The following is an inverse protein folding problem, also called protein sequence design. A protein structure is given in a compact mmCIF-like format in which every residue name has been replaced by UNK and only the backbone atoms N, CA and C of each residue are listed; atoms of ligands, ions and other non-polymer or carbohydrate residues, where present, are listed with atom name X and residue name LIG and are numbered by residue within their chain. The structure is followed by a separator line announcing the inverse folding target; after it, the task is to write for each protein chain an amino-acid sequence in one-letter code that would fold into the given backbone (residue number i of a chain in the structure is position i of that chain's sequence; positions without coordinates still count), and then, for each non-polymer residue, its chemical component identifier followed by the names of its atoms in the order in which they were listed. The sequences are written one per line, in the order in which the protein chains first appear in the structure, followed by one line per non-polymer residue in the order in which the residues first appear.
data_IF_587924452358
#
_entry.id   IF_587924452358
#
_cell.length_a   1.000
_cell.length_b   1.000
_cell.length_c   1.000
_cell.angle_alpha   90.00
_cell.angle_beta   90.00
_cell.angle_gamma   90.00
#
_symmetry.space_group_name_H-M   'P 1'
#
loop_
_entity.id
_entity.type
_entity.pdbx_description
1 polymer ?
#
# COMPACT_ATOMS: atom_id res chain seq x y z
N UNK A 1 -16.34 -15.95 8.31
CA UNK A 1 -16.36 -14.39 8.13
C UNK A 1 -14.73 -14.59 9.20
N UNK A 2 -13.91 -15.27 9.90
CA UNK A 2 -13.11 -15.22 10.82
C UNK A 2 -11.86 -14.65 10.07
N UNK A 3 -11.46 -15.34 8.71
CA UNK A 3 -10.73 -14.98 8.15
C UNK A 3 -10.98 -13.43 7.08
N UNK A 4 -11.77 -12.78 7.11
CA UNK A 4 -12.21 -11.66 6.79
C UNK A 4 -11.77 -10.94 7.96
N UNK A 5 -11.98 -10.70 8.98
CA UNK A 5 -11.76 -9.93 10.51
C UNK A 5 -10.18 -9.79 10.49
N UNK A 6 -9.57 -11.51 10.62
CA UNK A 6 -7.88 -11.59 9.80
C UNK A 6 -7.04 -10.67 9.09
N UNK A 7 -7.86 -10.50 7.99
CA UNK A 7 -7.41 -9.94 6.61
C UNK A 7 -7.49 -8.20 6.99
N UNK A 8 -8.30 -7.74 7.75
CA UNK A 8 -8.68 -6.61 8.21
C UNK A 8 -6.97 -6.05 9.58
N UNK A 9 -7.16 -7.09 10.18
CA UNK A 9 -6.23 -6.73 11.34
C UNK A 9 -4.84 -6.32 10.85
N UNK A 10 -4.56 -7.89 9.38
CA UNK A 10 -3.45 -7.81 8.74
C UNK A 10 -3.48 -6.27 7.90
N UNK A 11 -4.22 -5.58 7.55
CA UNK A 11 -4.39 -4.50 6.91
C UNK A 11 -3.99 -3.09 7.48
N UNK A 12 -4.74 -3.23 9.32
CA UNK A 12 -4.21 -2.60 10.15
C UNK A 12 -2.99 -2.42 10.26
N UNK A 13 -2.51 -3.46 10.54
CA UNK A 13 -1.19 -3.87 11.09
C UNK A 13 -0.17 -3.34 10.29
N UNK A 14 -0.06 -3.67 8.97
CA UNK A 14 0.42 -3.29 8.08
C UNK A 14 0.70 -1.67 7.59
N UNK A 15 -0.35 -1.26 7.50
CA UNK A 15 -0.70 0.68 7.39
C UNK A 15 -0.38 1.42 8.74
N UNK A 16 -0.35 0.98 10.45
CA UNK A 16 0.01 1.32 11.19
C UNK A 16 1.79 1.20 11.46
N UNK A 17 2.24 -0.36 10.89
CA UNK A 17 3.87 -0.20 10.77
C UNK A 17 4.31 1.03 9.82
N UNK A 18 3.42 1.49 8.69
CA UNK A 18 4.50 2.30 8.09
C UNK A 18 3.79 3.67 8.37
N UNK A 19 3.08 3.81 9.03
CA UNK A 19 2.41 5.08 9.59
C UNK A 19 1.49 5.82 9.00
N UNK A 20 1.13 5.14 8.23
CA UNK A 20 0.00 5.99 7.29
C UNK A 20 -1.49 5.71 7.66
N UNK A 21 -2.14 6.97 7.90
CA UNK A 21 -3.60 6.56 8.69
C UNK A 21 -4.45 5.86 7.28
N UNK A 22 -5.26 5.45 7.68
CA UNK A 22 -6.13 4.88 5.94
C UNK A 22 -7.32 4.67 6.90
N UNK A 23 -8.35 4.62 6.45
CA UNK A 23 -10.00 4.19 5.77
C UNK A 23 -9.99 3.14 5.29
N UNK A 24 -10.24 1.64 6.13
CA UNK A 24 -11.03 0.56 6.08
C UNK A 24 -12.28 0.41 5.73
N UNK A 25 -12.58 0.58 4.13
CA UNK A 25 -14.08 0.28 3.55
C UNK A 25 -14.55 -0.93 3.81
N UNK A 26 -15.58 -1.07 4.22
CA UNK A 26 -16.55 -2.57 4.10
C UNK A 26 -17.93 -2.49 3.37
N UNK A 27 -17.99 -3.50 2.72
CA UNK A 27 -19.37 -3.72 2.50
C UNK A 27 -19.44 -5.40 1.63
N UNK A 28 -21.03 -5.43 1.58
CA UNK A 28 -21.06 -6.60 1.21
C UNK A 28 -22.32 -7.07 -0.18
N UNK A 29 -21.18 -7.98 -1.13
CA UNK A 29 -22.45 -8.15 -1.98
C UNK A 29 -23.88 -8.42 -1.92
N UNK A 30 -23.89 -9.81 -0.99
CA UNK A 30 -25.43 -10.01 -0.78
C UNK A 30 -26.40 -8.51 -0.18
N UNK A 31 -25.93 -7.57 0.96
CA UNK A 31 -26.27 -6.52 0.55
C UNK A 31 -26.74 -5.70 -0.89
N UNK A 32 -25.55 -5.24 -1.21
CA UNK A 32 -26.26 -5.08 -2.93
C UNK A 32 -26.99 -5.84 -3.74
N UNK A 33 -26.99 -6.86 -3.40
CA UNK A 33 -28.26 -7.72 -4.20
C UNK A 33 -29.18 -7.77 -3.64
N UNK A 34 -29.75 -7.75 -2.30
CA UNK A 34 -30.79 -7.32 -1.60
C UNK A 34 -31.28 -6.10 -1.71
N UNK A 35 -30.39 -4.77 -1.82
CA UNK A 35 -31.04 -3.38 -2.31
C UNK A 35 -32.03 -3.37 -3.73
N UNK A 36 -30.89 -4.20 -4.88
CA UNK A 36 -31.50 -4.35 -6.18
C UNK A 36 -32.54 -5.19 -6.06
N UNK A 37 -32.77 -5.90 -5.37
CA UNK A 37 -34.33 -6.73 -5.13
C UNK A 37 -35.10 -6.00 -4.29
N UNK A 38 -34.87 -5.00 -3.27
CA UNK A 38 -36.22 -4.39 -2.94
C UNK A 38 -36.90 -3.40 -3.79
N UNK A 39 -35.83 -2.69 -4.45
CA UNK A 39 -35.82 -1.46 -5.77
C UNK A 39 -36.87 -2.27 -6.51
N UNK A 40 -36.93 -3.53 -6.95
CA UNK A 40 -37.78 -4.16 -7.90
C UNK A 40 -36.56 -4.09 -9.10
N UNK A 41 -35.06 -4.46 -9.00
CA UNK A 41 -34.09 -4.16 -10.41
C UNK A 41 -33.20 -5.32 -10.48
N UNK A 42 -33.53 -6.85 -9.73
CA UNK A 42 -32.81 -7.70 -9.61
C UNK A 42 -31.71 -7.78 -10.37
N UNK A 43 -32.55 -8.22 -11.69
CA UNK A 43 -31.62 -8.53 -13.18
C UNK A 43 -30.60 -7.18 -13.76
N UNK A 44 -30.64 -6.03 -13.10
CA UNK A 44 -29.78 -5.20 -13.31
C UNK A 44 -28.76 -4.85 -12.05
N UNK A 45 -28.71 -5.72 -11.42
CA UNK A 45 -27.17 -5.29 -10.42
C UNK A 45 -26.09 -5.16 -10.73
N UNK A 46 -25.86 -5.24 -11.49
CA UNK A 46 -24.35 -5.27 -12.37
C UNK A 46 -24.11 -3.27 -12.39
N UNK A 47 -25.37 -3.25 -13.71
CA UNK A 47 -25.68 -1.66 -13.44
C UNK A 47 -25.60 -0.64 -12.53
N UNK A 48 -26.43 -1.37 -11.90
CA UNK A 48 -26.69 -0.48 -10.90
C UNK A 48 -25.37 -0.41 -9.71
N UNK A 49 -24.77 -1.74 -9.71
CA UNK A 49 -23.48 -1.34 -8.39
C UNK A 49 -22.53 -0.56 -9.45
N UNK A 50 -22.13 -0.75 -10.67
CA UNK A 50 -21.15 0.39 -11.62
C UNK A 50 -21.23 1.61 -11.74
N UNK A 51 -23.18 2.13 -11.67
CA UNK A 51 -23.26 3.22 -11.20
C UNK A 51 -22.81 3.83 -9.94
N UNK A 52 -22.99 3.42 -9.71
CA UNK A 52 -23.09 3.53 -7.66
C UNK A 52 -21.29 3.61 -7.27
N UNK A 53 -20.44 2.81 -7.87
CA UNK A 53 -18.86 2.90 -7.53
C UNK A 53 -18.68 4.13 -7.98
N UNK A 54 -19.29 4.99 -8.39
CA UNK A 54 -18.52 6.02 -9.34
C UNK A 54 -19.19 7.15 -8.49
N UNK A 55 -19.67 7.20 -7.44
CA UNK A 55 -20.76 7.91 -6.76
C UNK A 55 -19.60 9.18 -6.11
N UNK A 56 -18.41 8.57 -5.41
CA UNK A 56 -17.36 9.54 -5.27
C UNK A 56 -16.64 10.55 -6.71
N UNK A 57 -17.01 9.92 -7.24
CA UNK A 57 -15.73 10.81 -8.62
C UNK A 57 -16.87 11.30 -9.60
N UNK A 58 -18.24 11.37 -10.08
CA UNK A 58 -19.30 11.76 -10.88
C UNK A 58 -19.90 12.50 -10.37
N UNK A 59 -20.67 12.36 -8.74
CA UNK A 59 -21.69 13.12 -7.83
C UNK A 59 -23.04 12.53 -8.18
N UNK A 60 -24.16 12.31 -7.28
CA UNK A 60 -24.93 12.22 -7.40
C UNK A 60 -25.86 12.05 -8.83
N UNK A 61 -26.14 13.00 -9.66
CA UNK A 61 -27.09 13.88 -10.48
C UNK A 61 -26.20 12.75 -11.85
N UNK A 62 -25.19 12.87 -11.79
CA UNK A 62 -24.53 11.35 -12.90
C UNK A 62 -24.91 10.00 -12.32
N UNK A 63 -24.55 9.71 -11.48
CA UNK A 63 -25.24 8.46 -11.52
C UNK A 63 -26.68 8.21 -11.43
N UNK A 64 -27.55 9.07 -11.05
CA UNK A 64 -29.01 8.99 -11.49
C UNK A 64 -29.50 9.05 -12.90
N UNK A 65 -28.50 10.20 -13.56
CA UNK A 65 -28.44 9.80 -15.37
C UNK A 65 -28.43 8.81 -15.32
N UNK A 66 -27.02 8.32 -15.28
CA UNK A 66 -25.81 6.43 -15.50
C UNK A 66 -27.64 5.88 -15.40
N UNK A 67 -27.76 5.86 -14.43
CA UNK A 67 -28.55 4.64 -13.77
C UNK A 67 -30.41 4.88 -14.62
N UNK A 68 -30.78 5.72 -15.27
CA UNK A 68 -32.08 5.77 -15.93
C UNK A 68 -31.78 5.87 -17.57
N UNK A 69 -30.61 6.11 -17.96
CA UNK A 69 -29.90 5.64 -19.44
C UNK A 69 -29.83 3.71 -19.16
N UNK A 70 -29.56 3.07 -18.59
CA UNK A 70 -29.81 2.10 -18.12
C UNK A 70 -31.00 1.28 -18.25
N UNK A 71 -31.86 1.79 -18.01
CA UNK A 71 -33.74 1.90 -18.29
C UNK A 71 -34.29 1.26 -16.26
N UNK A 72 -32.76 2.00 -15.55
CA UNK A 72 -33.75 1.50 -13.95
C UNK A 72 -34.58 2.48 -13.92
N UNK A 73 -35.56 1.83 -13.33
CA UNK A 73 -37.13 3.40 -13.32
C UNK A 73 -37.02 4.02 -12.56
N UNK A 74 -37.50 5.47 -12.78
CA UNK A 74 -37.42 6.65 -11.44
C UNK A 74 -38.22 6.42 -10.30
N UNK A 75 -38.86 5.21 -10.29
CA UNK A 75 -39.39 4.60 -8.97
C UNK A 75 -38.41 3.90 -8.32
N UNK A 76 -37.74 3.37 -9.00
CA UNK A 76 -36.53 2.49 -8.04
C UNK A 76 -35.02 3.54 -7.69
N UNK A 77 -35.26 4.21 -8.83
CA UNK A 77 -33.78 5.76 -8.58
C UNK A 77 -34.07 6.26 -6.78
N UNK A 78 -35.87 6.35 -6.87
CA UNK A 78 -36.11 7.17 -5.70
C UNK A 78 -36.11 6.62 -4.69
N UNK A 79 -36.19 5.15 -4.60
CA UNK A 79 -36.28 4.42 -3.40
C UNK A 79 -34.63 3.87 -3.41
N UNK A 80 -33.20 4.03 -3.98
CA UNK A 80 -32.39 3.81 -3.97
C UNK A 80 -31.51 4.93 -3.57
N UNK A 81 -31.74 6.00 -3.35
CA UNK A 81 -31.53 7.32 -2.82
C UNK A 81 -31.22 7.64 -1.41
N UNK A 82 -31.79 6.95 -0.73
CA UNK A 82 -31.81 7.09 1.04
C UNK A 82 -30.71 6.06 1.65
N UNK A 83 -30.68 4.69 0.38
CA UNK A 83 -29.77 3.73 1.01
C UNK A 83 -28.52 4.56 0.76
N UNK A 84 -28.22 4.85 -0.29
CA UNK A 84 -26.69 5.00 -1.09
C UNK A 84 -26.12 6.68 -0.32
N UNK A 85 -26.84 6.97 -0.28
CA UNK A 85 -26.46 8.12 1.23
C UNK A 85 -26.76 8.09 2.57
N UNK A 86 -26.78 6.88 2.94
CA UNK A 86 -27.16 6.78 4.47
C UNK A 86 -26.00 7.06 4.66
N UNK A 87 -25.96 8.28 5.73
CA UNK A 87 -24.63 8.43 6.74
C UNK A 87 -24.84 7.75 8.49
N UNK A 88 -24.03 8.21 8.94
CA UNK A 88 -24.17 7.80 10.74
C UNK A 88 -23.04 6.93 10.98
N UNK A 89 -22.95 6.22 12.07
CA UNK A 89 -22.01 5.31 12.85
C UNK A 89 -22.49 3.76 11.50
N UNK A 90 -21.25 3.03 12.16
CA UNK A 90 -21.51 1.36 11.44
C UNK A 90 -22.92 0.83 11.56
N UNK A 91 -22.90 0.78 13.73
CA UNK A 91 -24.16 0.39 13.93
C UNK A 91 -25.77 0.89 13.45
N UNK A 92 -25.47 2.25 13.38
CA UNK A 92 -26.70 2.99 12.61
C UNK A 92 -27.35 2.40 11.29
N UNK A 93 -25.92 2.51 10.36
CA UNK A 93 -26.38 1.68 8.92
C UNK A 93 -26.86 0.78 8.89
N UNK A 94 -26.17 -0.48 9.92
CA UNK A 94 -26.93 -1.70 9.65
C UNK A 94 -28.44 -1.93 10.38
N UNK A 95 -29.07 -1.30 11.09
CA UNK A 95 -29.79 -0.80 11.78
C UNK A 95 -30.83 -0.33 10.60
N UNK A 96 -30.84 0.50 10.09
CA UNK A 96 -31.54 0.88 8.83
C UNK A 96 -31.57 -0.46 7.69
N UNK A 97 -30.54 -0.41 7.42
CA UNK A 97 -30.10 -1.60 6.60
C UNK A 97 -31.30 -3.10 6.66
N UNK A 98 -31.76 -3.59 8.07
CA UNK A 98 -32.06 -4.60 8.62
C UNK A 98 -33.51 -3.60 7.91
N UNK A 99 -34.19 -2.79 8.23
CA UNK A 99 -35.53 -2.53 8.10
C UNK A 99 -36.06 -2.46 6.74
N UNK A 100 -34.83 -1.92 5.63
CA UNK A 100 -34.93 -1.56 4.20
C UNK A 100 -34.64 -3.15 4.03
N UNK A 101 -33.88 -3.60 4.39
CA UNK A 101 -34.07 -5.42 3.66
C UNK A 101 -34.77 -6.25 3.80
N UNK A 102 -35.83 -6.12 4.89
CA UNK A 102 -36.65 -6.88 5.56
C UNK A 102 -37.08 -7.79 4.60
N UNK A 103 -37.89 -7.52 3.56
CA UNK A 103 -38.09 -8.17 2.45
C UNK A 103 -37.25 -9.13 1.31
N UNK A 104 -35.90 -8.82 1.32
CA UNK A 104 -35.06 -9.30 0.96
C UNK A 104 -33.88 -10.60 2.07
N UNK A 105 -34.24 -12.23 2.06
CA UNK A 105 -33.65 -12.84 2.81
C UNK A 105 -31.78 -12.72 2.35
N UNK A 106 -31.33 -13.06 0.77
CA UNK A 106 -30.38 -12.27 0.90
C UNK A 106 -29.55 -10.92 1.28
N UNK A 107 -30.17 -10.33 1.23
CA UNK A 107 -29.78 -8.68 1.99
C UNK A 107 -29.95 -9.01 3.57
N UNK A 108 -30.74 -9.60 4.16
CA UNK A 108 -30.73 -10.09 5.60
C UNK A 108 -29.55 -10.74 5.94
N UNK A 109 -29.37 -11.44 5.17
CA UNK A 109 -27.54 -12.61 5.27
C UNK A 109 -26.55 -11.53 5.51
N UNK A 110 -26.89 -10.41 4.01
CA UNK A 110 -25.19 -9.87 4.24
C UNK A 110 -25.31 -8.75 5.31
N UNK A 111 -26.88 -8.53 5.76
CA UNK A 111 -26.56 -7.14 7.07
C UNK A 111 -25.79 -8.54 8.26
N UNK A 112 -26.31 -9.94 8.22
CA UNK A 112 -25.97 -10.61 9.77
C UNK A 112 -24.57 -10.78 9.49
N UNK A 113 -23.82 -11.13 8.19
CA UNK A 113 -22.41 -10.92 8.08
C UNK A 113 -21.88 -10.05 8.18
N UNK A 114 -22.05 -8.99 7.67
CA UNK A 114 -21.71 -7.45 8.23
C UNK A 114 -21.45 -6.86 9.68
N UNK A 115 -22.35 -7.35 9.84
CA UNK A 115 -22.56 -7.39 11.84
C UNK A 115 -21.78 -7.91 12.59
N UNK A 116 -21.78 -9.27 12.11
CA UNK A 116 -20.67 -10.58 12.71
C UNK A 116 -19.29 -9.68 12.45
N UNK A 117 -19.14 -9.26 11.70
CA UNK A 117 -17.45 -9.14 10.83
C UNK A 117 -17.26 -7.11 11.76
N UNK A 118 -18.33 -6.54 11.65
CA UNK A 118 -17.86 -5.02 12.57
C UNK A 118 -18.11 -5.13 14.28
N UNK A 119 -18.91 -5.99 14.36
CA UNK A 119 -18.99 -6.06 16.02
C UNK A 119 -17.42 -6.71 16.40
N UNK A 120 -16.90 -7.96 15.48
CA UNK A 120 -15.90 -8.54 16.04
C UNK A 120 -14.88 -7.87 15.81
N UNK A 121 -14.94 -6.69 15.05
CA UNK A 121 -13.64 -6.04 15.03
C UNK A 121 -13.56 -4.80 15.77
N UNK A 122 -14.60 -4.65 16.19
CA UNK A 122 -15.09 -3.22 17.50
C UNK A 122 -14.29 -3.86 18.51
N UNK A 123 -13.83 -5.52 18.97
CA UNK A 123 -13.79 -5.66 20.15
C UNK A 123 -11.28 -5.94 19.96
N UNK A 124 -11.57 -5.41 18.50
CA UNK A 124 -9.85 -5.79 18.84
C UNK A 124 -9.35 -3.95 18.83
N UNK A 125 -8.11 -3.61 18.87
CA UNK A 125 -7.45 -2.68 19.81
C UNK A 125 -7.10 -2.23 17.95
N UNK A 126 -8.17 -1.91 17.27
CA UNK A 126 -7.05 -0.88 15.47
C UNK A 126 -6.40 0.20 15.52
N UNK A 127 -6.36 0.52 15.33
CA UNK A 127 -5.79 1.52 14.88
C UNK A 127 -6.45 2.88 14.17
N UNK A 128 -6.26 2.13 13.02
CA UNK A 128 -6.85 2.45 11.45
C UNK A 128 -8.63 2.43 11.79
N UNK A 129 -9.36 3.57 11.45
CA UNK A 129 -11.18 3.53 10.75
C UNK A 129 -11.83 2.59 9.99
N UNK A 130 -12.98 1.87 10.58
CA UNK A 130 -13.70 0.75 9.78
C UNK A 130 -15.01 1.48 9.55
N UNK A 131 -15.37 1.56 8.05
CA UNK A 131 -16.64 2.07 7.20
C UNK A 131 -17.08 1.30 6.84
N UNK A 132 -18.43 1.23 6.86
CA UNK A 132 -19.71 0.75 6.31
C UNK A 132 -19.93 1.23 5.17
N UNK A 133 -19.48 1.20 4.06
CA UNK A 133 -19.67 1.83 2.81
C UNK A 133 -20.73 1.36 1.69
N UNK A 134 -21.98 1.66 1.78
CA UNK A 134 -22.82 1.06 0.99
C UNK A 134 -22.37 1.45 -0.54
N UNK A 135 -21.29 2.06 -0.93
CA UNK A 135 -21.25 2.84 -2.58
C UNK A 135 -20.03 1.47 -2.95
N UNK A 136 -19.61 1.24 -1.72
CA UNK A 136 -18.66 0.53 -2.57
C UNK A 136 -19.07 -0.47 -3.21
N UNK A 137 -18.64 -1.49 -4.72
CA UNK A 137 -19.80 -2.12 -5.36
C UNK A 137 -18.68 -2.69 -6.10
N UNK A 138 -17.31 -2.68 -5.91
CA UNK A 138 -16.37 -3.28 -6.60
C UNK A 138 -16.21 -4.84 -6.76
N UNK A 139 -14.95 -5.15 -7.61
CA UNK A 139 -15.16 -6.72 -7.97
C UNK A 139 -16.36 -7.79 -8.41
N UNK A 140 -17.12 -6.93 -9.36
CA UNK A 140 -18.49 -7.19 -9.86
C UNK A 140 -19.03 -8.52 -10.07
N UNK A 141 -18.18 -9.87 -10.35
CA UNK A 141 -18.71 -11.42 -11.03
C UNK A 141 -17.92 -12.35 -10.18
N UNK A 142 -17.30 -12.09 -9.23
CA UNK A 142 -16.49 -12.99 -8.48
C UNK A 142 -16.59 -12.82 -6.84
N UNK A 143 -16.88 -11.44 -6.30
CA UNK A 143 -17.00 -11.79 -5.15
C UNK A 143 -18.50 -11.93 -4.57
N UNK A 144 -18.94 -12.47 -3.71
CA UNK A 144 -19.62 -12.67 -2.69
C UNK A 144 -20.44 -13.16 -1.45
N UNK A 145 -19.18 -12.06 -0.97
CA UNK A 145 -19.88 -11.73 0.33
C UNK A 145 -18.72 -10.18 0.57
N UNK A 146 -18.18 -10.46 1.72
CA UNK A 146 -17.70 -9.12 1.89
C UNK A 146 -16.51 -8.53 0.96
N UNK A 147 -16.83 -7.35 0.90
CA UNK A 147 -15.81 -6.52 -0.10
C UNK A 147 -14.86 -5.25 0.93
N UNK A 148 -13.47 -5.84 1.29
CA UNK A 148 -12.84 -4.31 1.15
C UNK A 148 -11.96 -3.34 0.33
N UNK A 149 -12.18 -2.39 0.88
CA UNK A 149 -11.03 -1.43 0.04
C UNK A 149 -10.62 -0.27 1.30
N UNK A 150 -9.38 0.24 0.75
CA UNK A 150 -8.48 0.99 1.84
C UNK A 150 -8.01 1.86 1.09
N UNK A 151 -8.54 3.27 1.43
CA UNK A 151 -8.07 4.62 1.42
C UNK A 151 -6.94 4.91 1.98
N UNK A 152 -5.92 5.88 1.41
CA UNK A 152 -4.94 6.66 2.74
C UNK A 152 -6.05 7.80 2.85
N UNK A 153 -5.85 8.33 4.24
CA UNK A 153 -6.23 9.51 5.05
C UNK A 153 -5.58 10.85 4.27
N UNK A 154 -4.26 10.66 4.18
CA UNK A 154 -3.87 12.26 3.91
C UNK A 154 -2.87 12.30 2.60
N UNK A 155 -3.55 11.59 1.84
CA UNK A 155 -2.85 11.73 0.30
C UNK A 155 -4.57 11.67 -0.60
N UNK A 156 -4.33 12.53 -1.79
CA UNK A 156 -5.33 12.08 -2.74
C UNK A 156 -4.89 11.06 -3.66
N UNK A 157 -5.64 9.87 -3.57
CA UNK A 157 -5.14 8.78 -4.06
C UNK A 157 -6.06 7.79 -3.99
N UNK A 158 -6.16 6.47 -5.42
CA UNK A 158 -7.29 6.03 -5.43
C UNK A 158 -7.13 4.59 -4.36
N UNK A 159 -7.92 4.09 -4.28
CA UNK A 159 -7.66 2.64 -3.32
C UNK A 159 -6.41 1.95 -3.24
N UNK A 160 -5.67 2.20 -2.46
CA UNK A 160 -4.39 1.39 -2.20
C UNK A 160 -4.29 -0.23 -1.66
N UNK A 161 -5.54 -0.49 -1.22
CA UNK A 161 -5.77 -2.03 -0.75
C UNK A 161 -7.04 -2.24 -0.84
N UNK A 162 -7.48 -3.66 -1.65
CA UNK A 162 -8.51 -3.93 -2.09
C UNK A 162 -8.65 -5.94 -1.98
N UNK A 163 -9.79 -6.23 -1.73
CA UNK A 163 -10.39 -7.66 -1.48
C UNK A 163 -12.02 -7.99 -1.07
N UNK A 164 -12.01 -9.36 -0.95
CA UNK A 164 -13.24 -9.69 -0.68
C UNK A 164 -13.24 -11.12 -0.77
N UNK A 165 -14.48 -11.63 -0.15
CA UNK A 165 -14.93 -13.34 -0.47
C UNK A 165 -15.28 -13.47 -2.06
N UNK A 166 -14.59 -14.53 -2.06
CA UNK A 166 -15.32 -15.21 -3.27
C UNK A 166 -15.34 -16.46 -3.13
N UNK A 167 -16.54 -17.24 -3.28
CA UNK A 167 -16.94 -18.66 -2.92
C UNK A 167 -16.67 -19.50 -3.96
N UNK A 168 -16.94 -19.40 -5.30
CA UNK A 168 -16.94 -19.87 -6.80
C UNK A 168 -15.46 -19.45 -7.31
N UNK A 169 -14.86 -18.56 -7.61
CA UNK A 169 -13.92 -18.29 -7.97
C UNK A 169 -12.73 -19.50 -8.31
N UNK A 170 -12.40 -20.30 -6.85
CA UNK A 170 -11.87 -21.35 -6.86
C UNK A 170 -12.41 -22.47 -8.22
N UNK A 171 -13.34 -22.39 -7.94
CA UNK A 171 -14.44 -23.72 -8.85
C UNK A 171 -13.48 -23.50 -10.20
N UNK A 172 -13.19 -22.78 -10.63
CA UNK A 172 -12.49 -21.97 -11.97
C UNK A 172 -11.18 -22.65 -12.40
N UNK A 173 -11.23 -22.40 -11.29
CA UNK A 173 -9.77 -23.48 -11.30
C UNK A 173 -9.39 -24.95 -10.76
N UNK A 174 -10.82 -25.65 -10.51
CA UNK A 174 -10.43 -26.74 -10.19
C UNK A 174 -10.36 -27.54 -9.20
N UNK A 175 -10.82 -26.33 -7.96
CA UNK A 175 -11.11 -26.47 -7.02
C UNK A 175 -12.57 -26.08 -6.71
N UNK A 176 -13.02 -27.16 -6.93
CA UNK A 176 -15.30 -26.94 -6.69
C UNK A 176 -15.24 -26.71 -4.94
N UNK A 177 -16.12 -26.26 -4.10
CA UNK A 177 -16.75 -26.27 -2.96
C UNK A 177 -15.64 -25.60 -1.97
N UNK A 178 -14.43 -25.11 -2.28
CA UNK A 178 -13.74 -24.22 -1.83
C UNK A 178 -13.93 -22.77 -1.79
N UNK A 179 -14.64 -22.59 -0.28
CA UNK A 179 -14.68 -20.59 -0.34
C UNK A 179 -13.30 -19.97 -0.17
N UNK A 180 -13.09 -18.66 -0.84
CA UNK A 180 -12.32 -18.21 -0.43
C UNK A 180 -12.19 -16.28 0.12
N UNK A 181 -11.18 -16.05 0.70
CA UNK A 181 -11.19 -14.83 0.67
C UNK A 181 -9.59 -14.35 0.62
N UNK A 182 -9.78 -12.91 0.43
CA UNK A 182 -8.32 -12.46 -0.30
C UNK A 182 -8.41 -10.89 -0.56
N UNK A 183 -6.92 -10.59 0.10
CA UNK A 183 -6.50 -9.02 -0.41
C UNK A 183 -5.36 -8.93 -1.35
N UNK A 184 -5.21 -7.92 -2.06
CA UNK A 184 -4.22 -7.59 -2.30
C UNK A 184 -3.66 -5.69 -2.51
N UNK A 185 -2.15 -5.97 -1.77
CA UNK A 185 -1.90 -4.63 -1.58
C UNK A 185 -1.34 -3.85 -2.78
N UNK A 186 -1.64 -2.34 -3.35
CA UNK A 186 -1.47 -1.85 -4.45
C UNK A 186 0.47 -0.97 -4.11
N UNK A 187 1.09 -2.21 -4.21
CA UNK A 187 2.87 -2.09 -4.16
C UNK A 187 2.99 -0.32 -5.07
N UNK A 188 2.41 -0.43 -6.05
CA UNK A 188 2.23 1.26 -6.64
C UNK A 188 2.35 2.47 -5.69
N UNK A 189 0.87 2.24 -5.51
CA UNK A 189 0.51 3.23 -4.67
C UNK A 189 0.98 3.31 -3.28
N UNK A 190 0.47 2.85 -2.69
CA UNK A 190 1.77 2.64 -1.55
C UNK A 190 3.12 2.91 -1.23
N UNK A 191 4.00 3.10 -2.80
CA UNK A 191 5.11 3.32 -2.54
C UNK A 191 4.93 5.40 -2.87
N UNK A 192 3.39 5.38 -3.97
CA UNK A 192 3.58 6.82 -3.96
C UNK A 192 3.45 7.34 -2.72
N UNK A 193 2.70 7.14 -1.61
CA UNK A 193 1.49 7.78 -0.52
C UNK A 193 2.99 7.85 0.71
N UNK A 194 3.79 6.48 0.52
CA UNK A 194 5.32 6.66 1.13
C UNK A 194 5.78 8.05 0.97
N UNK A 195 6.09 8.09 -0.40
CA UNK A 195 6.96 9.29 -0.87
C UNK A 195 6.36 10.64 -0.35
N UNK A 196 4.47 10.69 -0.82
CA UNK A 196 4.19 12.19 -0.80
C UNK A 196 4.38 12.27 0.65
N UNK A 197 3.92 11.39 1.56
CA UNK A 197 4.24 11.72 3.34
C UNK A 197 5.78 11.84 3.64
N UNK A 198 6.97 11.62 2.55
CA UNK A 198 8.08 11.31 3.26
C UNK A 198 8.20 10.82 4.45
N UNK A 199 7.81 9.33 4.33
CA UNK A 199 7.81 8.45 5.22
C UNK A 199 8.37 7.18 5.35
N UNK A 200 9.51 7.08 4.14
CA UNK A 200 10.61 6.91 3.81
C UNK A 200 11.90 6.74 4.93
N UNK A 201 12.29 5.69 5.71
CA UNK A 201 13.53 5.87 6.87
C UNK A 201 15.02 6.38 6.40
N UNK A 202 14.97 7.55 6.32
CA UNK A 202 16.08 7.95 5.54
C UNK A 202 17.47 7.38 5.49
N UNK A 203 17.23 6.61 6.20
CA UNK A 203 19.02 5.54 6.02
C UNK A 203 18.15 4.12 4.92
N UNK A 204 16.97 3.80 4.42
CA UNK A 204 16.56 3.20 3.73
C UNK A 204 16.93 3.94 2.46
N UNK A 205 16.64 5.46 2.41
CA UNK A 205 17.15 6.06 1.28
C UNK A 205 18.53 6.22 0.53
N UNK A 206 19.33 6.07 1.43
CA UNK A 206 20.80 6.10 0.97
C UNK A 206 20.90 4.51 0.47
N UNK A 207 22.05 4.74 -0.64
CA UNK A 207 22.57 3.87 -1.49
C UNK A 207 24.01 3.80 -0.59
N UNK A 208 25.04 3.51 -1.17
CA UNK A 208 26.37 3.58 -0.57
C UNK A 208 26.43 4.08 0.31
N UNK A 209 26.97 3.93 1.72
CA UNK A 209 27.55 4.86 2.71
C UNK A 209 29.44 5.63 2.32
N UNK A 210 29.60 4.70 1.71
CA UNK A 210 31.12 4.78 1.26
C UNK A 210 31.53 4.31 -0.34
N UNK A 211 32.11 5.36 -0.78
CA UNK A 211 32.55 5.28 -2.37
C UNK A 211 34.50 5.08 -3.03
N UNK A 212 34.25 4.00 -3.17
CA UNK A 212 35.96 3.59 -3.04
C UNK A 212 36.17 4.43 -4.93
N UNK A 213 37.23 5.68 -4.61
CA UNK A 213 37.51 6.18 -5.89
C UNK A 213 38.54 5.43 -6.45
N UNK A 214 38.39 4.53 -8.06
CA UNK A 214 39.05 3.87 -8.84
C UNK A 214 40.54 4.93 -9.30
N UNK A 215 41.49 4.27 -9.08
CA UNK A 215 42.19 5.09 -9.49
C UNK A 215 43.51 4.21 -11.03
N UNK A 216 43.12 2.55 -10.59
CA UNK A 216 43.63 2.16 -11.66
C UNK A 216 43.75 0.32 -11.39
N UNK A 217 43.81 -0.63 -12.03
CA UNK A 217 43.94 -2.02 -12.12
C UNK A 217 44.21 -2.52 -10.18
N UNK A 218 45.69 -2.04 -10.07
CA UNK A 218 46.49 -1.98 -9.15
C UNK A 218 45.71 -1.44 -7.10
N UNK A 219 45.00 -0.58 -7.46
CA UNK A 219 44.71 0.33 -6.63
C UNK A 219 43.53 0.05 -6.71
N UNK A 220 42.51 -1.13 -7.38
CA UNK A 220 40.94 -1.57 -7.40
C UNK A 220 41.11 -2.94 -6.55
N UNK A 221 42.42 -4.04 -6.89
CA UNK A 221 42.45 -4.74 -6.20
C UNK A 221 43.14 -4.29 -4.83
N UNK A 222 43.85 -3.87 -4.21
CA UNK A 222 43.87 -3.39 -2.92
C UNK A 222 42.70 -2.89 -2.37
N UNK A 223 42.17 -1.94 -2.76
CA UNK A 223 40.33 -1.94 -2.27
C UNK A 223 39.87 -2.64 -2.06
N UNK A 224 39.60 -3.97 -3.35
CA UNK A 224 37.98 -4.77 -2.91
C UNK A 224 39.11 -5.79 -1.66
N UNK A 225 40.27 -5.55 -0.69
CA UNK A 225 40.82 -6.32 0.04
C UNK A 225 40.03 -5.13 1.26
N UNK A 226 40.21 -4.28 1.07
CA UNK A 226 39.96 -2.99 2.09
C UNK A 226 38.18 -3.61 2.21
N UNK A 227 37.42 -2.77 0.86
CA UNK A 227 35.94 -3.13 0.68
C UNK A 227 35.35 -3.78 1.59
N UNK A 228 36.16 -5.43 1.15
CA UNK A 228 35.43 -6.98 1.95
C UNK A 228 35.70 -6.88 3.54
N UNK A 229 36.43 -5.78 3.96
CA UNK A 229 36.43 -5.49 5.83
C UNK A 229 35.66 -4.70 5.93
N UNK A 230 35.08 -3.48 5.42
CA UNK A 230 33.99 -2.60 5.47
C UNK A 230 33.00 -2.89 5.65
N UNK A 231 32.87 -3.95 4.41
CA UNK A 231 31.31 -4.62 4.21
C UNK A 231 30.99 -5.54 5.27
N UNK A 232 32.09 -6.54 6.12
CA UNK A 232 31.77 -7.23 6.84
C UNK A 232 31.41 -6.36 8.41
N UNK A 233 31.83 -4.99 8.02
CA UNK A 233 31.39 -4.44 9.34
C UNK A 233 30.05 -3.79 9.11
N UNK A 234 29.30 -4.19 8.71
CA UNK A 234 27.99 -3.44 8.61
C UNK A 234 27.69 -2.16 7.52
N UNK A 235 28.95 -1.61 7.01
CA UNK A 235 28.80 -0.59 6.04
C UNK A 235 28.78 -0.71 4.51
N UNK A 236 27.29 -0.18 4.04
CA UNK A 236 27.22 -0.07 2.87
C UNK A 236 28.46 0.64 1.90
N UNK A 237 29.46 -0.17 1.05
CA UNK A 237 30.21 0.64 0.31
C UNK A 237 30.43 0.19 -1.09
N UNK A 238 30.91 0.65 -2.33
CA UNK A 238 31.34 -0.05 -3.52
C UNK A 238 32.66 0.74 -3.82
N UNK A 239 33.15 0.13 -4.65
CA UNK A 239 34.12 0.82 -5.64
C UNK A 239 33.57 1.20 -6.86
N UNK A 240 34.25 2.62 -7.24
CA UNK A 240 33.71 3.14 -8.74
C UNK A 240 34.10 1.92 -9.56
N UNK A 241 33.41 1.39 -10.83
CA UNK A 241 33.57 -0.27 -12.05
C UNK A 241 34.28 0.61 -12.46
N UNK A 242 34.39 1.66 -13.12
CA UNK A 242 35.49 1.86 -14.42
C UNK A 242 36.82 2.35 -14.09
N UNK A 243 38.06 1.53 -14.76
CA UNK A 243 39.37 2.15 -14.42
C UNK A 243 39.81 3.28 -14.49
N UNK A 244 39.17 3.59 -15.97
CA UNK A 244 39.65 4.76 -17.04
C UNK A 244 38.97 5.71 -16.39
N UNK A 245 37.90 6.24 -15.67
CA UNK A 245 37.26 7.35 -15.00
C UNK A 245 37.78 8.01 -14.56
N UNK A 246 38.19 9.75 -15.47
CA UNK A 246 38.53 10.40 -14.70
C UNK A 246 37.81 10.60 -13.01
N UNK A 247 38.78 11.17 -12.35
CA UNK A 247 38.59 11.50 -10.53
C UNK A 247 36.62 12.43 -10.63
N UNK A 248 37.05 13.56 -11.57
CA UNK A 248 35.69 14.31 -11.55
C UNK A 248 34.18 13.41 -12.01
N UNK A 249 34.60 12.74 -13.14
CA UNK A 249 33.92 11.56 -13.17
C UNK A 249 32.78 11.27 -11.76
N UNK A 250 33.70 10.75 -11.30
CA UNK A 250 33.57 9.31 -10.22
C UNK A 250 32.94 10.17 -8.96
N UNK A 251 33.65 11.45 -8.60
CA UNK A 251 32.77 12.29 -7.89
C UNK A 251 31.77 13.33 -8.02
N UNK A 252 31.29 13.27 -9.34
CA UNK A 252 29.84 13.50 -9.70
C UNK A 252 29.00 12.19 -9.70
N UNK A 253 29.43 11.57 -9.55
CA UNK A 253 28.97 10.03 -9.01
C UNK A 253 28.47 9.83 -7.64
N UNK A 254 29.53 10.25 -6.58
CA UNK A 254 29.33 10.32 -5.50
C UNK A 254 28.01 11.37 -4.70
N UNK A 255 27.78 12.74 -5.28
CA UNK A 255 27.58 13.69 -5.33
C UNK A 255 25.67 13.28 -5.21
N UNK A 256 25.27 12.47 -6.75
CA UNK A 256 24.39 12.38 -7.53
C UNK A 256 23.41 11.25 -6.69
N UNK A 257 24.61 10.26 -5.81
CA UNK A 257 24.35 9.07 -5.04
C UNK A 257 23.97 9.60 -3.88
N UNK A 258 24.22 10.66 -3.54
CA UNK A 258 24.24 11.38 -1.52
C UNK A 258 25.39 10.57 -1.07
N UNK A 259 26.43 9.86 -1.70
CA UNK A 259 27.33 9.23 -0.71
C UNK A 259 28.02 9.99 -0.05
N UNK A 260 27.94 9.44 1.43
CA UNK A 260 27.99 9.90 2.32
C UNK A 260 29.71 10.35 2.13
N UNK A 261 30.50 9.21 2.40
CA UNK A 261 32.19 9.16 2.33
C UNK A 261 32.61 8.99 1.23
N UNK A 262 33.55 9.82 0.90
CA UNK A 262 34.89 8.98 -0.28
C UNK A 262 36.06 8.44 0.18
N UNK A 263 36.50 7.24 0.04
CA UNK A 263 37.67 6.81 -0.20
C UNK A 263 38.78 6.83 -1.18
N UNK A 264 39.75 7.70 -1.09
CA UNK A 264 40.65 7.55 -1.99
C UNK A 264 42.27 6.77 -1.62
N UNK A 265 42.86 5.77 -2.27
CA UNK A 265 43.64 4.99 -1.84
C UNK A 265 44.63 5.23 -3.22
N UNK A 266 45.53 5.66 -3.15
CA UNK A 266 46.75 5.63 -4.00
C UNK A 266 48.08 5.14 -4.05
N UNK A 267 49.06 4.88 -4.57
CA UNK A 267 50.45 4.03 -4.30
C UNK A 267 50.97 4.66 -2.77
N UNK A 268 50.67 5.79 -2.50
CA UNK A 268 51.20 6.30 -1.25
C UNK A 268 50.31 5.61 0.06
N UNK A 269 48.79 5.67 -0.32
CA UNK A 269 48.00 5.33 0.80
C UNK A 269 48.30 4.02 1.09
N UNK A 270 48.27 3.21 0.03
CA UNK A 270 49.21 1.26 -0.22
C UNK A 270 50.41 1.26 0.34
N UNK A 271 51.17 2.26 0.19
CA UNK A 271 52.63 1.86 1.18
C UNK A 271 52.16 2.29 2.74
N UNK A 272 51.33 3.11 2.79
CA UNK A 272 51.51 3.58 4.27
C UNK A 272 50.09 2.48 4.66
N UNK A 273 49.61 2.20 4.53
CA UNK A 273 48.03 1.06 5.11
C UNK A 273 47.25 2.31 5.27
N UNK A 274 46.80 3.25 4.83
CA UNK A 274 46.09 4.20 4.66
C UNK A 274 45.31 4.32 3.90
N UNK A 275 44.65 5.32 4.16
CA UNK A 275 42.83 5.79 3.27
C UNK A 275 42.66 7.35 3.51
N UNK A 276 42.50 7.78 2.49
CA UNK A 276 42.65 9.28 2.46
C UNK A 276 40.89 9.52 2.63
N UNK A 277 40.16 9.50 3.63
CA UNK A 277 39.12 9.49 3.42
C UNK A 277 38.35 11.11 3.39
N UNK A 278 36.93 11.28 2.88
CA UNK A 278 36.47 12.83 2.57
C UNK A 278 34.93 12.67 3.00
N UNK A 279 34.90 12.67 3.81
CA UNK A 279 33.35 13.02 4.65
C UNK A 279 33.01 14.70 3.16
N UNK A 280 31.82 14.07 2.40
CA UNK A 280 30.94 15.21 1.16
C UNK A 280 30.32 16.00 1.88
N UNK A 281 29.70 15.85 2.81
CA UNK A 281 28.93 17.03 3.24
C UNK A 281 30.03 18.16 3.98
N UNK A 282 31.09 17.86 4.91
CA UNK A 282 31.48 18.84 5.75
C UNK A 282 32.91 19.72 4.88
N UNK A 283 33.59 18.38 3.60
CA UNK A 283 34.55 18.55 2.67
C UNK A 283 35.64 17.96 3.72
N UNK A 284 35.93 17.42 4.53
CA UNK A 284 36.73 17.29 5.48
C UNK A 284 37.50 16.12 4.88
N UNK A 285 39.13 15.83 4.95
CA UNK A 285 39.76 15.07 4.25
C UNK A 285 40.84 14.40 5.38
N UNK A 286 40.89 13.12 5.47
CA UNK A 286 42.22 12.81 6.46
C UNK A 286 42.52 11.55 6.47
N UNK A 287 43.81 11.16 6.84
CA UNK A 287 44.35 9.79 6.19
C UNK A 287 44.13 9.14 7.62
N UNK A 288 43.25 7.97 7.37
CA UNK A 288 42.67 7.12 8.11
C UNK A 288 43.19 5.55 8.42
N UNK A 289 43.19 4.92 9.30
CA UNK A 289 43.36 3.48 9.47
C UNK A 289 42.13 2.69 8.77
N UNK A 290 41.97 1.54 8.34
CA UNK A 290 40.59 0.71 8.49
C UNK A 290 39.94 0.86 9.71
N UNK A 291 40.19 0.18 10.70
CA UNK A 291 39.22 0.47 11.70
C UNK A 291 38.81 1.91 12.42
N UNK A 292 40.07 2.89 11.90
CA UNK A 292 39.43 4.39 12.30
C UNK A 292 38.20 4.74 11.34
N UNK A 293 38.04 4.32 10.10
CA UNK A 293 37.47 4.75 9.05
C UNK A 293 35.65 4.37 9.28
N UNK A 294 35.89 2.32 9.84
CA UNK A 294 34.60 2.30 10.04
C UNK A 294 34.03 2.23 11.46
N UNK A 295 34.84 2.86 12.37
CA UNK A 295 34.36 3.96 13.34
C UNK A 295 33.86 5.59 13.01
N UNK A 296 34.56 6.38 11.81
CA UNK A 296 33.71 7.02 11.97
C UNK A 296 32.64 7.20 11.05
N UNK A 297 32.23 6.26 10.12
CA UNK A 297 31.28 5.52 9.45
C UNK A 297 30.28 5.25 10.21
N UNK A 298 30.48 4.76 11.49
CA UNK A 298 29.51 4.00 12.43
C UNK A 298 28.68 5.06 12.80
N UNK A 299 29.58 6.28 13.15
CA UNK A 299 28.60 7.11 14.42
C UNK A 299 27.75 8.03 13.58
#
# INVERSE_FOLDING_TARGET
LLNEIELMEIVDTVFTKFDIRVCIKINNRKILSGIAEVIGESDKIVDITVAIDKLDKVGLDNVNKELSEKGISDEAIAKLQPIINLSGTNAEKLTVLKDVLASSEIGLKGVEESQFILEALSTLELKNEIELDLTLARGLNYYTGAIFEVKALDVEIGSITGGGRYDNLTGVFGLKDVSGVGISFGADRIYDVLNQLELYPKDALFGSQLLFINFGEKEAAYCLKVLTKVRKAGIRAEIYPDFGAKMKKQMTYANNNQVAFVAMVGENEMAEGKISLKNMETGEQKAVTIEELVNIIKK
#
